data_IF_390671792963
#
_entry.id   IF_390671792963
#
_cell.length_a   1.000
_cell.length_b   1.000
_cell.length_c   1.000
_cell.angle_alpha   90.00
_cell.angle_beta   90.00
_cell.angle_gamma   90.00
#
_symmetry.space_group_name_H-M   'P 1'
#
loop_
_entity.id
_entity.type
_entity.pdbx_description
1 polymer ?
#
# COMPACT_ATOMS: atom_id res chain seq x y z
N UNK A 1 3.29 5.30 11.32
CA UNK A 1 4.22 6.16 10.11
C UNK A 1 3.65 6.70 8.79
N UNK A 2 4.63 7.56 8.40
CA UNK A 2 4.20 8.04 6.83
C UNK A 2 5.18 8.29 5.92
N UNK A 3 4.58 7.15 4.38
CA UNK A 3 5.91 7.04 4.18
C UNK A 3 5.44 7.27 2.50
N UNK A 4 6.42 7.68 1.36
CA UNK A 4 6.01 7.80 -0.04
C UNK A 4 6.67 6.98 -0.89
N UNK A 5 5.87 6.54 -1.45
CA UNK A 5 6.36 5.91 -2.73
C UNK A 5 7.27 6.45 -3.70
N UNK A 6 7.90 6.00 -4.33
CA UNK A 6 9.30 6.53 -5.41
C UNK A 6 8.88 5.70 -6.83
N UNK A 7 8.46 4.41 -6.86
CA UNK A 7 8.06 3.71 -8.09
C UNK A 7 7.02 2.61 -7.95
N UNK A 8 6.45 2.23 -8.92
CA UNK A 8 5.89 0.59 -9.02
C UNK A 8 6.07 -0.02 -7.89
N UNK A 9 7.81 -0.49 -7.52
CA UNK A 9 7.89 -1.71 -6.72
C UNK A 9 8.04 -1.16 -5.55
N UNK A 10 8.51 -0.15 -5.52
CA UNK A 10 8.89 0.61 -3.64
C UNK A 10 7.41 0.72 -3.24
N UNK A 11 6.38 1.09 -4.13
CA UNK A 11 5.10 1.09 -3.22
C UNK A 11 4.43 -0.06 -3.36
N UNK A 12 4.56 -1.15 -3.57
CA UNK A 12 4.42 -2.44 -2.73
C UNK A 12 5.48 -3.13 -2.27
N UNK A 13 6.72 -2.75 -2.05
CA UNK A 13 7.19 -3.53 -0.70
C UNK A 13 6.87 -2.16 0.33
N UNK A 14 6.95 -0.83 0.27
CA UNK A 14 6.10 -0.12 1.45
C UNK A 14 4.82 -0.73 1.97
N UNK A 15 4.21 -1.32 1.19
CA UNK A 15 2.73 -1.72 2.02
C UNK A 15 2.73 -3.08 2.34
N UNK A 16 3.83 -4.12 2.09
CA UNK A 16 4.18 -5.20 2.42
C UNK A 16 5.20 -4.91 3.37
N UNK A 17 6.11 -3.71 3.65
CA UNK A 17 6.75 -3.64 4.99
C UNK A 17 5.46 -3.40 6.28
N UNK A 18 4.57 -2.56 5.77
CA UNK A 18 3.36 -1.82 6.48
C UNK A 18 2.21 -2.80 7.08
N UNK A 19 1.91 -4.27 6.65
CA UNK A 19 1.53 -5.34 7.10
C UNK A 19 2.47 -5.96 8.19
N UNK A 20 3.69 -6.00 8.42
CA UNK A 20 4.22 -6.35 9.48
C UNK A 20 5.06 -5.87 10.48
N UNK A 21 4.64 -4.07 10.33
CA UNK A 21 5.01 -3.27 11.03
C UNK A 21 4.14 -3.36 12.04
N UNK A 22 4.81 -2.73 13.31
CA UNK A 22 3.94 -2.47 14.17
C UNK A 22 2.56 -1.23 14.56
N UNK A 23 1.41 -1.48 14.76
CA UNK A 23 1.21 0.23 14.29
C UNK A 23 0.73 0.36 12.80
N UNK A 24 0.46 1.64 12.93
CA UNK A 24 -0.44 2.04 11.24
C UNK A 24 0.59 2.42 10.27
N UNK A 25 0.60 1.93 9.31
CA UNK A 25 1.97 2.46 7.55
C UNK A 25 0.47 3.15 7.31
N UNK A 26 1.07 5.12 6.97
CA UNK A 26 0.01 5.40 5.44
C UNK A 26 1.33 5.96 4.31
N UNK A 27 0.91 4.80 3.34
CA UNK A 27 1.43 5.25 1.95
C UNK A 27 1.12 5.92 0.94
N UNK A 28 1.69 6.89 0.84
CA UNK A 28 1.02 8.24 0.03
C UNK A 28 1.93 8.17 -1.39
N UNK A 29 1.96 9.26 -2.64
CA UNK A 29 2.41 8.81 -3.74
C UNK A 29 2.17 7.67 -4.65
N UNK A 30 0.70 6.94 -4.56
CA UNK A 30 0.39 5.93 -5.31
C UNK A 30 0.27 5.44 -6.67
N UNK A 31 0.36 6.89 -7.29
CA UNK A 31 -0.07 7.07 -9.08
C UNK A 31 1.04 6.05 -9.67
N UNK A 32 2.26 5.29 -8.99
CA UNK A 32 3.44 4.46 -9.81
C UNK A 32 2.48 2.84 -9.46
N UNK A 33 1.96 2.48 -8.19
CA UNK A 33 1.30 1.61 -8.22
C UNK A 33 0.04 1.59 -9.14
N UNK A 34 -0.92 2.35 -8.89
CA UNK A 34 -1.91 2.42 -9.41
C UNK A 34 -2.27 1.69 -11.23
N UNK A 35 -0.73 2.48 -11.68
CA UNK A 35 -0.40 1.67 -13.26
C UNK A 35 -0.20 0.58 -13.17
N UNK A 36 0.63 -0.15 -12.27
CA UNK A 36 0.68 -1.60 -12.52
C UNK A 36 0.50 -2.78 -11.79
N UNK A 37 -0.47 -2.03 -10.65
CA UNK A 37 -1.41 -3.24 -9.75
C UNK A 37 -3.37 -2.71 -9.61
N UNK A 38 -3.46 -3.43 -10.48
CA UNK A 38 -5.06 -3.67 -10.08
C UNK A 38 -5.78 -3.90 -8.95
N UNK A 39 -6.29 -3.28 -8.30
CA UNK A 39 -7.23 -3.33 -7.24
C UNK A 39 -6.28 -4.05 -6.38
N UNK A 40 -4.70 -3.67 -6.10
CA UNK A 40 -3.81 -4.49 -5.05
C UNK A 40 -4.58 -4.59 -3.13
N UNK A 41 -5.35 -3.73 -2.98
CA UNK A 41 -5.28 -3.55 -1.60
C UNK A 41 -7.14 -3.96 -1.50
N UNK A 42 -7.57 -4.17 -2.64
CA UNK A 42 -9.08 -5.46 -2.07
C UNK A 42 -8.31 -6.75 -2.56
N UNK A 43 -6.93 -6.94 -3.38
CA UNK A 43 -6.94 -8.28 -2.83
C UNK A 43 -6.00 -8.48 -1.64
N UNK A 44 -5.82 -7.57 -1.37
CA UNK A 44 -4.90 -8.00 -0.03
C UNK A 44 -5.51 -8.24 1.10
N UNK A 45 -6.92 -7.01 1.05
CA UNK A 45 -7.91 -7.71 1.94
C UNK A 45 -8.91 -8.72 1.85
N UNK A 46 -8.63 -9.51 0.69
CA UNK A 46 -9.28 -10.80 0.55
C UNK A 46 -8.30 -11.79 1.43
N UNK A 47 -7.19 -11.65 1.16
CA UNK A 47 -6.48 -12.31 1.98
C UNK A 47 -6.48 -12.13 3.63
N UNK A 48 -7.19 -11.38 4.35
CA UNK A 48 -6.91 -10.88 5.42
C UNK A 48 -6.12 -9.91 5.94
N UNK A 49 -5.60 -9.19 5.17
CA UNK A 49 -4.87 -7.81 5.52
C UNK A 49 -5.47 -6.99 6.10
N UNK A 50 -5.41 -6.18 6.81
CA UNK A 50 -6.35 -4.97 7.71
C UNK A 50 -5.66 -3.52 6.76
N UNK A 51 -6.13 -3.39 5.53
CA UNK A 51 -5.63 -2.35 4.80
C UNK A 51 -7.02 -1.93 4.04
N UNK A 52 -6.79 -0.47 3.83
CA UNK A 52 -7.87 0.57 3.04
C UNK A 52 -7.02 1.50 1.83
N UNK A 53 -8.09 1.71 1.18
CA UNK A 53 -7.33 3.03 0.34
C UNK A 53 -8.56 4.48 0.57
N UNK A 54 -8.08 5.27 0.98
CA UNK A 54 -8.76 6.36 1.84
C UNK A 54 -8.09 7.53 0.53
N UNK A 55 -9.52 8.21 0.35
CA UNK A 55 -9.51 9.62 -0.47
C UNK A 55 -9.28 10.65 0.47
N UNK A 56 -8.06 11.54 0.17
CA UNK A 56 -7.35 12.69 1.27
C UNK A 56 -7.68 13.88 -0.08
#
# INVERSE_FOLDING_TARGET
AQVKATDLRAAAALILAGLVAEGTTQVTELKHLDRGYVNLHGKLKSLGANIERVNR
#
